data_IF_947175313477
#
_entry.id   IF_947175313477
#
_cell.length_a   1.000
_cell.length_b   1.000
_cell.length_c   1.000
_cell.angle_alpha   90.00
_cell.angle_beta   90.00
_cell.angle_gamma   90.00
#
_symmetry.space_group_name_H-M   'P 1'
#
loop_
_entity.id
_entity.type
_entity.pdbx_description
1 polymer ?
#
# COMPACT_ATOMS: atom_id res chain seq x y z
N UNK A 1 -7.59 -2.86 24.45
CA UNK A 1 -7.52 -4.25 24.11
C UNK A 1 -6.68 -4.42 22.87
N UNK A 2 -5.41 -4.72 23.16
CA UNK A 2 -4.45 -5.21 22.38
C UNK A 2 -4.92 -6.42 21.82
N UNK A 3 -5.46 -6.70 20.50
CA UNK A 3 -5.81 -7.85 19.97
C UNK A 3 -4.49 -8.30 18.39
N UNK A 4 -3.62 -8.45 18.84
CA UNK A 4 -2.46 -9.40 17.91
C UNK A 4 -2.80 -10.98 17.42
N UNK A 5 -2.98 -10.28 16.63
CA UNK A 5 -2.52 -12.36 16.43
C UNK A 5 -1.11 -13.12 16.63
N UNK A 6 -1.47 -13.62 17.32
CA UNK A 6 0.23 -14.60 17.28
C UNK A 6 0.50 -15.44 16.22
N UNK A 7 -0.46 -15.74 15.14
CA UNK A 7 -0.38 -16.54 14.18
C UNK A 7 -1.41 -15.93 12.94
N UNK A 8 -0.58 -15.42 11.93
CA UNK A 8 -1.17 -14.95 10.68
C UNK A 8 -1.02 -16.00 9.94
N UNK A 9 -2.36 -16.20 8.53
CA UNK A 9 -2.16 -17.05 7.82
C UNK A 9 -2.62 -16.19 6.59
N UNK A 10 -1.73 -16.46 5.65
CA UNK A 10 -1.90 -15.41 4.39
C UNK A 10 -2.20 -16.50 3.18
N UNK A 11 -3.06 -16.95 2.71
CA UNK A 11 -4.07 -17.80 1.50
C UNK A 11 -4.44 -16.73 0.42
N UNK A 12 -4.34 -16.95 -0.24
CA UNK A 12 -4.32 -16.13 -1.80
C UNK A 12 -5.16 -17.18 -2.41
N UNK A 13 -6.16 -17.73 -2.14
CA UNK A 13 -7.14 -19.06 -3.13
C UNK A 13 -8.12 -18.40 -1.97
N UNK A 14 -8.23 -17.50 -1.24
CA UNK A 14 -9.71 -16.80 -0.85
C UNK A 14 -10.05 -15.55 -1.39
N UNK A 15 -9.10 -15.18 -2.22
CA UNK A 15 -9.45 -14.29 -3.30
C UNK A 15 -9.80 -14.49 -4.43
N UNK A 16 -9.57 -15.31 -4.77
CA UNK A 16 -10.28 -16.45 -6.02
C UNK A 16 -11.21 -16.24 -6.64
N UNK A 17 -12.47 -15.55 -6.15
CA UNK A 17 -14.35 -15.52 -6.21
C UNK A 17 -13.96 -13.86 -6.48
N UNK A 18 -12.87 -13.19 -5.87
CA UNK A 18 -13.09 -11.33 -6.12
C UNK A 18 -13.18 -11.18 -7.29
N UNK A 19 -14.70 -9.99 -7.91
CA UNK A 19 -14.37 -9.43 -9.50
C UNK A 19 -13.02 -8.71 -9.93
N UNK A 20 -12.70 -8.26 -10.95
CA UNK A 20 -12.05 -7.34 -11.33
C UNK A 20 -11.96 -6.11 -10.38
N UNK A 21 -13.36 -5.22 -10.09
CA UNK A 21 -13.40 -3.87 -9.23
C UNK A 21 -13.09 -4.15 -7.42
N UNK A 22 -13.84 -5.52 -7.37
CA UNK A 22 -13.43 -5.43 -6.11
C UNK A 22 -11.67 -5.91 -5.62
N UNK A 23 -10.76 -6.08 -6.34
CA UNK A 23 -9.48 -6.44 -6.77
C UNK A 23 -9.08 -4.98 -6.80
N UNK A 24 -9.19 -3.92 -7.92
CA UNK A 24 -8.73 -2.68 -7.73
C UNK A 24 -8.95 -2.13 -6.66
N UNK A 25 -10.48 -2.41 -6.37
CA UNK A 25 -10.61 -1.34 -4.83
C UNK A 25 -9.49 -1.79 -3.43
N UNK A 26 -9.67 -3.56 -3.17
CA UNK A 26 -8.90 -3.59 -2.40
C UNK A 26 -7.27 -3.32 -2.48
N UNK A 27 -6.57 -3.08 -4.11
CA UNK A 27 -4.92 -2.88 -4.31
C UNK A 27 -5.03 -1.07 -4.21
N UNK A 28 -6.48 -0.50 -4.09
CA UNK A 28 -6.27 0.72 -3.64
C UNK A 28 -6.12 1.36 -2.34
N UNK A 29 -6.93 0.57 -1.24
CA UNK A 29 -6.86 0.43 -0.10
C UNK A 29 -5.49 -0.23 0.53
N UNK A 30 -4.62 -1.35 -0.09
CA UNK A 30 -3.57 -1.40 0.41
C UNK A 30 -2.53 -0.30 -0.40
N UNK A 31 -2.49 0.33 -1.29
CA UNK A 31 -1.86 1.66 -1.49
C UNK A 31 -2.05 2.92 -0.61
N UNK A 32 -2.74 3.22 0.02
CA UNK A 32 -3.24 3.78 1.01
C UNK A 32 -2.56 4.08 2.13
N UNK A 33 -2.73 2.55 2.78
CA UNK A 33 -2.20 2.41 3.74
C UNK A 33 -1.23 2.00 3.85
N UNK A 34 -0.45 2.16 2.84
CA UNK A 34 1.10 1.85 2.90
C UNK A 34 1.61 3.15 2.46
N UNK A 35 1.24 4.04 1.47
CA UNK A 35 1.56 5.58 1.78
C UNK A 35 1.82 5.86 2.78
N UNK A 36 0.93 5.99 3.31
CA UNK A 36 -0.04 6.58 4.60
C UNK A 36 0.83 6.45 5.45
N UNK A 37 1.15 5.01 6.00
CA UNK A 37 2.31 4.45 6.84
C UNK A 37 4.15 4.90 6.36
N UNK A 38 4.22 4.72 5.45
CA UNK A 38 5.67 5.45 4.74
C UNK A 38 5.77 6.90 5.01
N UNK A 39 5.23 7.67 4.68
CA UNK A 39 5.05 8.99 5.17
C UNK A 39 4.88 9.49 6.42
N UNK A 40 4.53 8.37 7.60
CA UNK A 40 4.45 8.65 8.79
C UNK A 40 5.75 8.68 9.87
N UNK A 41 6.22 10.15 10.25
CA UNK A 41 7.38 10.35 11.31
C UNK A 41 8.00 9.15 11.87
N UNK A 42 6.99 8.35 12.45
CA UNK A 42 7.68 6.61 13.25
C UNK A 42 7.85 6.26 12.51
N UNK A 43 7.70 6.20 11.24
CA UNK A 43 7.90 4.99 10.13
C UNK A 43 9.64 5.17 10.29
N UNK A 44 9.45 3.38 10.60
CA UNK A 44 11.32 3.16 10.37
C UNK A 44 11.50 2.70 9.30
N UNK A 45 13.05 1.99 8.91
CA UNK A 45 13.78 1.97 7.53
C UNK A 45 13.41 0.21 7.84
N UNK A 46 13.02 -0.41 8.74
CA UNK A 46 12.29 -1.56 8.36
C UNK A 46 10.87 -1.48 8.11
N UNK A 47 10.05 -0.49 8.65
CA UNK A 47 8.88 -0.56 8.17
C UNK A 47 8.87 -0.33 6.61
N UNK A 48 9.37 0.74 6.37
CA UNK A 48 9.91 0.87 5.02
C UNK A 48 9.94 -0.16 4.05
N UNK A 49 10.89 -0.48 4.21
CA UNK A 49 11.12 -1.83 3.25
C UNK A 49 10.00 -2.70 3.14
N UNK A 50 9.18 -2.94 4.18
CA UNK A 50 7.95 -3.68 3.94
C UNK A 50 6.74 -3.05 2.69
N UNK A 51 6.53 -1.42 3.72
CA UNK A 51 5.78 -0.74 2.59
C UNK A 51 6.44 0.02 1.34
N UNK A 52 7.14 0.07 1.07
CA UNK A 52 7.82 -0.02 -0.38
C UNK A 52 7.65 -1.49 -1.36
N UNK A 53 7.72 -2.66 -0.61
CA UNK A 53 7.84 -3.47 -1.20
C UNK A 53 5.91 -4.33 -1.33
N UNK A 54 5.16 -3.45 -0.57
CA UNK A 54 4.01 -3.55 -1.05
C UNK A 54 3.37 -2.78 -1.97
N UNK A 55 3.71 -1.37 -1.92
CA UNK A 55 3.02 -0.48 -3.03
C UNK A 55 3.71 -0.65 -4.51
N UNK A 56 5.06 -1.49 -4.65
CA UNK A 56 5.40 -2.03 -5.55
C UNK A 56 4.72 -3.61 -6.10
N UNK A 57 4.46 -4.21 -5.22
CA UNK A 57 3.62 -5.07 -6.07
C UNK A 57 2.25 -4.57 -6.39
N UNK A 58 1.45 -3.54 -5.94
CA UNK A 58 0.20 -2.72 -5.92
C UNK A 58 0.63 -2.36 -7.19
N UNK A 59 1.87 -1.86 -7.80
CA UNK A 59 1.34 -1.17 -8.85
C UNK A 59 2.21 -2.28 -10.14
N UNK A 60 2.85 -3.16 -9.94
CA UNK A 60 3.28 -4.28 -10.77
C UNK A 60 2.18 -5.20 -10.97
N UNK A 61 1.37 -5.52 -10.02
CA UNK A 61 0.62 -6.56 -10.20
C UNK A 61 -0.99 -6.14 -10.35
N UNK A 62 -1.70 -5.29 -10.11
CA UNK A 62 -3.05 -5.10 -9.84
C UNK A 62 -3.82 -5.34 -11.08
N UNK A 63 -3.17 -4.90 -12.25
CA UNK A 63 -4.18 -5.07 -13.67
C UNK A 63 -4.06 -6.77 -13.71
N UNK A 64 -2.73 -7.51 -13.28
CA UNK A 64 -2.59 -8.80 -13.86
C UNK A 64 -3.81 -9.75 -12.27
N UNK A 65 -3.80 -9.48 -11.47
CA UNK A 65 -4.71 -9.99 -10.47
C UNK A 65 -6.55 -9.42 -11.10
N UNK A 66 -6.56 -8.08 -11.21
CA UNK A 66 -7.86 -7.97 -11.89
C UNK A 66 -8.70 -8.74 -12.76
N UNK A 67 -7.62 -9.43 -14.21
CA UNK A 67 -7.97 -10.54 -15.33
C UNK A 67 -7.46 -11.62 -14.49
N UNK A 68 -7.77 -11.89 -13.09
CA UNK A 68 -7.71 -13.33 -12.80
C UNK A 68 -6.14 -14.43 -12.44
N UNK A 69 -5.25 -13.75 -12.58
CA UNK A 69 -4.00 -14.55 -12.68
C UNK A 69 -3.52 -14.87 -11.55
N UNK A 70 -3.93 -15.50 -10.95
CA UNK A 70 -3.16 -16.55 -9.51
C UNK A 70 -1.69 -16.25 -8.62
N UNK A 71 -1.19 -15.79 -9.45
CA UNK A 71 0.03 -15.58 -8.77
C UNK A 71 0.05 -13.88 -8.71
N UNK A 72 -0.16 -13.21 -9.42
CA UNK A 72 -0.82 -11.91 -9.07
C UNK A 72 -1.41 -11.32 -8.06
N UNK A 73 -2.37 -12.59 -7.79
CA UNK A 73 -3.21 -12.34 -6.83
C UNK A 73 -2.40 -12.43 -5.33
N UNK A 74 -1.90 -13.29 -5.48
CA UNK A 74 -1.30 -13.67 -4.34
C UNK A 74 -0.18 -12.58 -3.85
N UNK A 75 0.45 -11.79 -5.09
CA UNK A 75 1.32 -10.91 -4.55
C UNK A 75 0.87 -9.69 -4.28
N UNK A 76 -0.72 -9.49 -4.65
CA UNK A 76 -1.06 -8.84 -3.57
C UNK A 76 -2.02 -8.97 -2.75
N UNK A 77 -2.36 -10.09 -2.28
CA UNK A 77 -2.61 -10.75 -1.06
C UNK A 77 -1.31 -10.45 -0.18
N UNK A 78 -0.44 -10.56 0.06
CA UNK A 78 1.11 -10.90 0.30
C UNK A 78 1.39 -9.09 0.94
N UNK A 79 1.26 -8.31 -0.09
CA UNK A 79 1.48 -6.64 -0.06
C UNK A 79 0.59 -6.46 0.85
N UNK A 80 -0.86 -6.37 0.99
CA UNK A 80 -1.90 -6.63 1.99
C UNK A 80 -1.69 -7.09 3.24
N UNK A 81 -0.66 -7.70 3.94
CA UNK A 81 -0.29 -8.43 4.77
C UNK A 81 0.68 -7.70 5.41
N UNK A 82 2.20 -7.51 4.70
CA UNK A 82 3.11 -6.54 4.08
C UNK A 82 2.31 -4.77 5.13
N UNK A 83 1.36 -4.49 4.25
CA UNK A 83 0.86 -2.99 4.73
C UNK A 83 0.27 -2.87 5.84
N UNK A 84 -0.70 -4.09 6.18
CA UNK A 84 -1.55 -4.01 7.29
C UNK A 84 -0.47 -4.25 8.77
N UNK A 85 0.39 -4.86 8.87
CA UNK A 85 1.30 -5.36 9.49
C UNK A 85 2.00 -3.98 10.13
N UNK A 86 2.54 -3.17 8.73
CA UNK A 86 3.21 -2.48 9.20
C UNK A 86 2.35 -0.71 9.20
N UNK A 87 0.80 -0.70 9.17
CA UNK A 87 0.15 0.30 9.42
C UNK A 87 -0.50 -0.22 10.93
N UNK A 88 -0.50 -1.02 10.98
CA UNK A 88 -0.76 -1.08 12.81
C UNK A 88 0.49 -1.03 13.43
N UNK A 89 1.64 -0.58 13.39
CA UNK A 89 2.40 -0.59 14.18
C UNK A 89 2.97 0.66 14.23
N UNK A 90 2.35 1.61 13.25
CA UNK A 90 2.62 2.87 12.98
C UNK A 90 1.48 4.21 13.74
N UNK A 91 0.36 3.75 13.01
CA UNK A 91 -1.01 4.19 13.03
C UNK A 91 -1.95 4.08 13.88
N UNK A 92 -1.80 4.93 15.31
CA UNK A 92 -2.87 4.86 15.96
C UNK A 92 -4.36 4.49 16.04
N UNK A 93 -4.81 4.96 15.02
CA UNK A 93 -6.30 5.17 14.48
C UNK A 93 -6.29 4.63 13.47
N UNK A 94 -7.44 3.85 13.48
CA UNK A 94 -8.29 2.66 12.56
C UNK A 94 -9.74 3.52 11.96
N UNK A 95 -8.95 4.67 11.11
CA UNK A 95 -9.96 5.28 10.47
C UNK A 95 -10.45 4.22 9.27
N UNK A 96 -11.85 3.85 9.35
CA UNK A 96 -12.50 3.20 8.08
C UNK A 96 -13.11 3.88 7.39
N UNK A 97 -12.30 4.51 6.46
CA UNK A 97 -12.36 4.65 5.29
C UNK A 97 -11.33 4.97 4.22
N UNK A 98 -12.26 4.47 3.15
CA UNK A 98 -11.72 4.54 1.83
C UNK A 98 -10.72 5.37 1.11
N UNK A 99 -10.31 4.96 -0.11
CA UNK A 99 -8.71 5.79 -0.28
C UNK A 99 -8.86 6.72 -0.47
N UNK A 100 -8.28 8.15 0.31
CA UNK A 100 -8.10 9.20 -0.06
C UNK A 100 -6.34 8.77 -0.49
N UNK A 101 -6.32 8.82 -1.25
CA UNK A 101 -5.00 9.48 -1.90
C UNK A 101 -5.00 10.68 -2.18
N UNK A 102 -3.92 11.00 -0.81
CA UNK A 102 -4.24 12.94 -0.90
C UNK A 102 -3.96 13.57 -2.55
N UNK A 103 -5.11 13.38 -3.05
CA UNK A 103 -4.88 14.07 -4.95
C UNK A 103 -5.07 15.92 -4.27
N UNK A 104 -5.16 15.83 -2.92
CA UNK A 104 -5.36 17.91 -3.17
C UNK A 104 -5.45 17.97 -1.36
N UNK A 105 -5.32 17.28 -0.45
CA UNK A 105 -4.47 18.00 1.06
C UNK A 105 -3.41 18.37 0.44
N UNK A 106 -2.81 19.95 1.55
CA UNK A 106 -1.73 20.62 1.53
C UNK A 106 -1.21 19.54 2.32
N UNK A 107 -0.38 18.55 2.07
CA UNK A 107 0.43 18.25 3.10
C UNK A 107 1.63 19.08 3.72
N UNK A 108 1.76 19.50 4.79
CA UNK A 108 2.91 20.32 5.22
C UNK A 108 4.21 20.21 4.54
N UNK A 109 4.34 21.10 3.47
CA UNK A 109 5.87 20.94 2.48
C UNK A 109 7.22 20.28 3.41
N UNK A 110 7.11 20.18 4.35
CA UNK A 110 9.00 20.44 5.15
C UNK A 110 9.30 18.87 4.85
N UNK A 111 8.46 18.26 5.72
CA UNK A 111 9.36 16.77 5.51
C UNK A 111 8.52 15.79 5.14
N UNK A 112 7.55 16.14 4.38
CA UNK A 112 6.55 14.37 3.21
C UNK A 112 7.14 15.00 2.36
N UNK A 113 7.57 16.10 1.80
CA UNK A 113 8.78 15.92 0.68
C UNK A 113 9.50 15.03 0.47
N UNK A 114 10.81 15.13 1.74
CA UNK A 114 12.07 14.80 1.54
C UNK A 114 11.45 12.74 1.26
N UNK A 115 10.49 12.51 2.42
CA UNK A 115 9.77 10.82 2.04
C UNK A 115 9.02 11.01 1.02
N UNK A 116 8.46 11.68 0.44
CA UNK A 116 8.04 11.07 -0.73
C UNK A 116 8.84 11.33 -1.83
N UNK A 117 10.02 12.09 -1.79
CA UNK A 117 10.53 11.85 -3.07
C UNK A 117 11.80 10.28 -2.54
N UNK A 118 12.25 9.79 -1.54
CA UNK A 118 12.60 9.10 -1.07
C UNK A 118 12.15 7.90 -1.65
N UNK A 119 10.64 8.02 -1.53
CA UNK A 119 9.54 6.63 -1.86
C UNK A 119 9.67 6.69 -3.55
N UNK A 120 9.87 7.45 -4.18
CA UNK A 120 9.69 7.96 -5.34
C UNK A 120 11.12 6.90 -5.93
N UNK A 121 11.83 7.81 -5.28
CA UNK A 121 13.63 6.77 -5.66
C UNK A 121 13.54 5.53 -5.72
N UNK A 122 13.26 5.18 -4.09
CA UNK A 122 12.54 3.40 -4.36
C UNK A 122 12.17 2.57 -5.00
N UNK A 123 11.37 3.42 -5.83
CA UNK A 123 10.20 2.33 -6.19
C UNK A 123 10.50 2.59 -7.76
N UNK A 124 11.81 3.55 -8.27
CA UNK A 124 12.12 3.96 -9.70
C UNK A 124 11.53 4.84 -10.48
N UNK A 125 10.74 5.76 -9.64
CA UNK A 125 10.05 6.81 -10.30
C UNK A 125 11.66 8.29 -10.10
N UNK A 126 10.92 9.30 -10.96
CA UNK A 126 11.85 10.13 -10.94
C UNK A 126 11.42 11.39 -10.22
N UNK A 127 10.35 11.40 -9.70
CA UNK A 127 9.80 12.34 -8.86
C UNK A 127 8.29 12.03 -8.54
N UNK A 128 7.95 12.41 -7.08
CA UNK A 128 6.72 12.15 -6.52
C UNK A 128 5.23 12.34 -7.29
N UNK A 129 5.57 13.48 -8.32
CA UNK A 129 4.38 13.69 -9.39
C UNK A 129 4.33 12.40 -10.44
N UNK A 130 4.86 11.35 -10.83
CA UNK A 130 5.49 10.58 -11.75
C UNK A 130 4.96 9.46 -11.34
N UNK A 131 5.13 9.17 -9.76
CA UNK A 131 4.74 7.98 -9.12
C UNK A 131 3.53 7.95 -9.16
N UNK A 132 3.07 9.44 -7.98
CA UNK A 132 1.82 10.14 -8.19
C UNK A 132 0.51 9.27 -9.28
N UNK A 133 0.91 9.56 -10.58
CA UNK A 133 0.51 9.66 -11.62
C UNK A 133 0.28 7.90 -12.05
N UNK A 134 1.13 7.38 -11.76
CA UNK A 134 1.10 5.91 -11.70
C UNK A 134 0.09 5.17 -10.33
N UNK A 135 0.02 5.68 -10.05
CA UNK A 135 -1.05 5.41 -9.18
C UNK A 135 -2.33 5.96 -9.45
N UNK A 136 -2.50 6.85 -9.45
CA UNK A 136 -4.19 7.29 -10.47
C UNK A 136 -4.44 6.41 -11.39
N UNK A 137 -3.05 5.71 -12.32
CA UNK A 137 -3.90 4.98 -13.09
C UNK A 137 -4.20 3.51 -12.93
N UNK A 138 -4.39 2.78 -11.86
CA UNK A 138 -4.79 1.71 -11.59
C UNK A 138 -6.18 1.32 -11.10
#
# INVERSE_FOLDING_TARGET
IHLLPEISVTDADFTATLTADQVRTCALEILSHAARAYLDPRCTEFTAGMLTEAIAAVLGYTRYAAKGCPPARKKLHNAAALAGASYGNIVDEVTPRLPYFPTEQKVSINDNDLRCAELAERLGFDDCRAMFTACQAL
#
